data_IF_859311332595
#
_entry.id   IF_859311332595
#
_cell.length_a   1.000
_cell.length_b   1.000
_cell.length_c   1.000
_cell.angle_alpha   90.00
_cell.angle_beta   90.00
_cell.angle_gamma   90.00
#
_symmetry.space_group_name_H-M   'P 1'
#
loop_
_entity.id
_entity.type
_entity.pdbx_description
1 polymer ?
#
# COMPACT_ATOMS: atom_id res chain seq x y z
N UNK A 1 47.71 31.40 -29.56
CA UNK A 1 48.99 30.52 -29.96
C UNK A 1 49.03 28.69 -29.47
N UNK A 2 48.75 28.12 -30.28
CA UNK A 2 49.10 26.59 -29.71
C UNK A 2 50.43 26.39 -29.11
N UNK A 3 50.60 25.71 -28.49
CA UNK A 3 51.52 24.45 -28.47
C UNK A 3 51.22 22.90 -27.47
N UNK A 4 51.22 22.64 -28.09
CA UNK A 4 50.72 20.95 -27.44
C UNK A 4 52.06 19.87 -26.87
N UNK A 5 51.79 19.07 -26.22
CA UNK A 5 52.54 17.83 -25.83
C UNK A 5 54.15 17.47 -25.52
N UNK A 6 53.85 16.97 -24.10
CA UNK A 6 54.61 15.56 -24.21
C UNK A 6 54.95 14.83 -23.02
N UNK A 7 54.10 13.93 -22.59
CA UNK A 7 54.49 12.86 -21.67
C UNK A 7 56.00 12.42 -21.86
N UNK A 8 56.38 11.13 -21.15
CA UNK A 8 55.75 10.05 -20.49
C UNK A 8 56.44 9.55 -19.01
N UNK A 9 55.70 8.64 -18.42
CA UNK A 9 56.36 7.02 -18.12
C UNK A 9 56.69 6.68 -16.62
N UNK A 10 56.32 5.91 -16.22
CA UNK A 10 56.11 5.30 -14.22
C UNK A 10 54.70 5.25 -13.63
N UNK A 11 54.52 4.09 -13.41
CA UNK A 11 55.53 2.69 -13.03
C UNK A 11 54.42 1.44 -12.97
N UNK A 12 54.84 0.22 -13.47
CA UNK A 12 54.62 -0.83 -13.82
C UNK A 12 54.98 -1.66 -12.39
N UNK A 13 53.97 -2.01 -11.62
CA UNK A 13 54.11 -3.35 -10.42
C UNK A 13 52.65 -3.93 -10.09
N UNK A 14 53.30 -5.68 -10.47
CA UNK A 14 52.51 -6.78 -9.75
C UNK A 14 51.49 -6.81 -9.70
N UNK A 15 50.81 -8.24 -9.85
CA UNK A 15 51.15 -9.23 -9.55
C UNK A 15 50.86 -10.50 -10.94
N UNK A 16 51.58 -11.48 -11.16
CA UNK A 16 50.95 -13.20 -11.34
C UNK A 16 50.68 -14.08 -10.46
N UNK A 17 49.37 -14.22 -10.21
CA UNK A 17 49.37 -15.72 -9.80
C UNK A 17 47.87 -16.73 -10.38
N UNK A 18 49.04 -17.32 -10.99
CA UNK A 18 47.79 -18.23 -11.51
C UNK A 18 46.96 -19.52 -10.46
N UNK A 19 46.26 -19.81 -10.58
CA UNK A 19 45.07 -21.03 -10.52
C UNK A 19 44.38 -21.24 -11.24
N UNK A 20 44.55 -22.42 -12.01
CA UNK A 20 44.31 -23.23 -11.94
C UNK A 20 42.56 -24.34 -12.09
N UNK A 21 42.41 -25.14 -13.02
CA UNK A 21 40.97 -25.05 -13.25
C UNK A 21 39.90 -26.34 -12.26
N UNK A 22 38.71 -26.16 -12.41
CA UNK A 22 37.85 -26.35 -10.84
C UNK A 22 37.85 -28.27 -11.02
N UNK A 23 37.50 -28.66 -9.49
CA UNK A 23 37.44 -29.55 -9.41
C UNK A 23 35.70 -29.77 -9.83
N UNK A 24 35.29 -30.69 -9.91
CA UNK A 24 33.74 -31.79 -10.47
C UNK A 24 34.22 -32.66 -9.09
N UNK A 25 32.90 -32.87 -8.75
CA UNK A 25 32.57 -33.83 -7.93
C UNK A 25 31.05 -33.58 -7.66
N UNK A 26 30.65 -34.40 -8.93
CA UNK A 26 29.63 -35.98 -8.66
C UNK A 26 28.31 -36.14 -7.86
N UNK A 27 27.46 -35.58 -8.69
CA UNK A 27 26.46 -36.22 -8.62
C UNK A 27 25.88 -38.00 -7.95
N UNK A 28 24.80 -37.48 -6.95
CA UNK A 28 24.41 -38.78 -6.19
C UNK A 28 23.35 -39.13 -6.01
N UNK A 29 23.01 -39.95 -7.13
CA UNK A 29 21.37 -40.23 -7.21
C UNK A 29 20.92 -40.59 -5.53
N UNK A 30 19.73 -40.27 -5.06
CA UNK A 30 18.62 -40.63 -4.45
C UNK A 30 17.20 -40.72 -5.34
N UNK A 31 17.01 -41.64 -5.67
CA UNK A 31 15.74 -42.55 -6.42
C UNK A 31 14.97 -42.75 -4.96
N UNK A 32 13.88 -42.48 -4.40
CA UNK A 32 13.52 -42.90 -3.74
C UNK A 32 11.68 -42.38 -3.95
N UNK A 33 11.13 -43.09 -4.95
CA UNK A 33 9.18 -42.98 -4.76
C UNK A 33 8.30 -41.84 -4.37
N UNK A 34 7.54 -41.21 -5.59
CA UNK A 34 6.37 -40.89 -5.48
C UNK A 34 5.43 -41.59 -5.08
N UNK A 35 4.40 -41.16 -4.17
CA UNK A 35 3.36 -41.57 -3.89
C UNK A 35 1.82 -41.19 -4.33
N UNK A 36 1.24 -41.83 -4.98
CA UNK A 36 0.33 -41.95 -6.00
C UNK A 36 -1.09 -42.15 -5.22
N UNK A 37 -1.79 -41.38 -4.88
CA UNK A 37 -3.44 -41.29 -5.41
C UNK A 37 -4.58 -42.42 -4.43
N UNK A 38 -5.30 -41.12 -3.98
CA UNK A 38 -6.51 -41.50 -4.62
C UNK A 38 -7.58 -40.13 -4.91
N UNK A 39 -7.68 -39.92 -6.04
CA UNK A 39 -8.99 -39.01 -6.70
C UNK A 39 -10.52 -39.41 -5.94
N UNK A 40 -11.00 -38.34 -4.96
CA UNK A 40 -12.70 -38.83 -4.78
C UNK A 40 -13.19 -37.81 -5.86
N UNK A 41 -13.94 -38.19 -6.73
CA UNK A 41 -14.54 -37.80 -7.96
C UNK A 41 -16.13 -38.05 -6.50
N UNK A 42 -16.80 -36.85 -6.82
CA UNK A 42 -18.47 -36.74 -6.72
C UNK A 42 -19.16 -35.54 -5.96
N UNK A 43 -19.68 -34.62 -6.56
CA UNK A 43 -20.62 -35.19 -7.90
C UNK A 43 -21.24 -33.68 -8.23
N UNK A 44 -21.63 -33.34 -9.19
CA UNK A 44 -21.86 -32.16 -10.42
C UNK A 44 -23.86 -32.46 -9.89
N UNK A 45 -23.98 -31.40 -9.53
CA UNK A 45 -25.74 -30.97 -9.45
C UNK A 45 -25.66 -29.89 -9.52
N UNK A 46 -26.00 -29.12 -11.03
CA UNK A 46 -27.05 -27.99 -11.12
C UNK A 46 -28.08 -28.71 -11.66
N UNK A 47 -29.04 -28.52 -12.16
CA UNK A 47 -29.80 -26.90 -12.20
C UNK A 47 -31.06 -26.96 -11.37
N UNK A 48 -32.06 -26.18 -11.79
CA UNK A 48 -32.37 -24.61 -13.09
C UNK A 48 -33.05 -23.76 -12.16
N UNK A 49 -33.61 -23.05 -13.15
CA UNK A 49 -33.98 -21.14 -12.76
C UNK A 49 -35.28 -20.91 -13.18
N UNK A 50 -35.93 -20.14 -12.50
CA UNK A 50 -36.89 -19.06 -12.63
C UNK A 50 -37.25 -18.19 -12.06
N UNK A 51 -38.17 -16.86 -11.87
CA UNK A 51 -38.62 -16.56 -13.20
C UNK A 51 -39.51 -14.74 -12.82
N UNK A 52 -39.01 -14.28 -13.85
CA UNK A 52 -39.50 -12.53 -13.45
C UNK A 52 -41.04 -12.41 -13.48
N UNK A 53 -41.49 -11.41 -13.03
CA UNK A 53 -42.54 -10.53 -12.49
C UNK A 53 -42.42 -9.22 -11.72
N UNK A 54 -42.48 -7.95 -12.65
CA UNK A 54 -43.44 -7.59 -13.51
C UNK A 54 -44.35 -6.67 -12.74
N UNK A 55 -44.37 -5.47 -13.15
CA UNK A 55 -45.85 -4.44 -13.24
C UNK A 55 -45.27 -3.43 -11.58
N UNK A 56 -45.26 -2.72 -12.06
CA UNK A 56 -46.54 -0.76 -12.49
C UNK A 56 -47.46 -0.53 -11.30
N UNK A 57 -47.24 0.50 -10.75
CA UNK A 57 -48.00 1.61 -11.81
C UNK A 57 -48.80 2.86 -11.05
N UNK A 58 -48.48 4.13 -11.18
CA UNK A 58 -49.14 4.94 -11.11
C UNK A 58 -49.43 6.00 -9.73
N UNK A 59 -49.32 7.08 -9.04
CA UNK A 59 -50.06 8.85 -9.97
C UNK A 59 -49.36 9.41 -8.58
N UNK A 60 -48.95 10.48 -9.57
CA UNK A 60 -49.60 11.92 -9.34
C UNK A 60 -49.95 12.49 -8.44
N UNK A 61 -49.83 13.46 -7.78
CA UNK A 61 -50.20 14.69 -7.23
C UNK A 61 -49.14 16.24 -7.02
N UNK A 62 -49.50 17.21 -8.35
CA UNK A 62 -49.02 18.07 -8.44
C UNK A 62 -49.71 19.24 -7.23
N UNK A 63 -48.59 20.19 -6.85
CA UNK A 63 -49.95 21.61 -6.63
C UNK A 63 -48.81 22.49 -6.46
N UNK A 64 -48.92 23.36 -7.73
CA UNK A 64 -48.10 25.15 -8.22
C UNK A 64 -48.44 25.69 -7.55
N UNK A 65 -47.66 26.77 -6.72
CA UNK A 65 -47.80 28.30 -7.26
C UNK A 65 -46.69 29.02 -6.69
N UNK A 66 -46.08 29.84 -8.00
CA UNK A 66 -45.71 31.04 -7.93
C UNK A 66 -45.32 32.23 -6.98
N UNK A 67 -43.52 32.91 -6.85
CA UNK A 67 -43.57 34.09 -7.58
C UNK A 67 -42.78 34.98 -6.21
N UNK A 68 -42.08 34.97 -6.81
CA UNK A 68 -41.43 36.79 -6.83
C UNK A 68 -40.07 37.44 -6.14
N UNK A 69 -39.29 37.91 -7.19
CA UNK A 69 -38.10 38.05 -6.90
C UNK A 69 -37.81 39.31 -6.10
N UNK A 70 -36.79 39.00 -5.05
CA UNK A 70 -36.58 40.34 -5.03
C UNK A 70 -34.63 40.16 -4.56
N UNK A 71 -34.03 41.26 -5.45
CA UNK A 71 -32.68 41.29 -5.30
C UNK A 71 -32.23 41.49 -4.19
N UNK A 72 -31.05 41.08 -3.81
CA UNK A 72 -30.04 41.95 -3.00
C UNK A 72 -28.34 41.02 -3.53
N UNK A 73 -27.67 41.62 -4.01
CA UNK A 73 -26.45 41.51 -4.35
C UNK A 73 -25.78 41.57 -3.58
N UNK A 74 -25.38 40.40 -2.18
CA UNK A 74 -24.09 40.89 -1.66
C UNK A 74 -22.80 39.87 -2.14
N UNK A 75 -22.09 41.25 -2.57
CA UNK A 75 -20.51 40.87 -3.22
C UNK A 75 -20.15 41.17 -1.92
N UNK A 76 -19.21 39.42 -1.10
CA UNK A 76 -18.31 40.07 -0.33
C UNK A 76 -17.66 38.70 -0.31
N UNK A 77 -16.37 39.33 -0.84
CA UNK A 77 -15.16 38.80 -0.71
C UNK A 77 -14.69 37.08 -0.47
N UNK A 78 -14.37 36.53 -1.83
CA UNK A 78 -13.68 35.43 -1.37
C UNK A 78 -12.43 35.23 -1.01
N UNK A 79 -12.80 35.17 0.41
CA UNK A 79 -11.53 34.15 1.27
C UNK A 79 -11.74 33.17 0.79
N UNK A 80 -10.59 32.99 0.24
CA UNK A 80 -9.45 31.78 0.13
C UNK A 80 -9.22 31.10 1.57
N UNK A 81 -10.38 29.94 1.57
CA UNK A 81 -10.39 29.33 2.55
C UNK A 81 -8.58 28.74 2.83
N UNK A 82 -7.83 28.62 3.57
CA UNK A 82 -7.00 27.81 3.90
C UNK A 82 -6.73 26.85 4.00
N UNK A 83 -6.34 25.72 2.52
CA UNK A 83 -6.58 24.56 1.99
C UNK A 83 -5.89 23.73 3.29
N UNK A 84 -6.82 23.27 4.07
CA UNK A 84 -6.19 22.90 5.11
C UNK A 84 -5.85 21.15 4.85
N UNK A 85 -4.65 21.61 5.12
CA UNK A 85 -3.21 20.41 5.55
C UNK A 85 -4.23 19.23 5.97
N UNK A 86 -3.68 18.61 5.15
CA UNK A 86 -4.68 17.22 5.01
C UNK A 86 -3.73 16.26 6.28
N UNK A 87 -3.91 16.65 7.84
CA UNK A 87 -3.51 16.73 8.72
C UNK A 87 -4.47 15.64 9.47
N UNK A 88 -3.96 14.13 9.90
CA UNK A 88 -4.41 13.42 11.07
C UNK A 88 -3.89 13.53 12.36
N UNK A 89 -3.99 13.81 13.35
CA UNK A 89 -3.69 14.78 14.47
C UNK A 89 -4.19 13.69 15.72
N UNK A 90 -5.49 12.45 15.51
CA UNK A 90 -5.96 12.17 16.93
C UNK A 90 -5.28 10.87 17.02
N UNK A 91 -4.53 11.31 18.38
CA UNK A 91 -3.89 10.10 19.17
C UNK A 91 -4.34 8.36 18.82
N UNK A 92 -5.84 8.50 19.26
CA UNK A 92 -6.38 6.85 19.43
C UNK A 92 -6.80 6.45 17.83
N UNK A 93 -6.09 7.33 16.27
CA UNK A 93 -6.12 7.30 15.22
C UNK A 93 -4.54 5.78 15.02
N UNK A 94 -3.95 7.12 15.50
CA UNK A 94 -2.11 6.67 15.23
C UNK A 94 -1.77 5.65 16.02
N UNK A 95 -2.22 5.67 17.59
CA UNK A 95 -2.01 4.40 18.18
C UNK A 95 -2.87 3.07 17.51
N UNK A 96 -4.22 3.36 16.86
CA UNK A 96 -4.70 2.15 15.99
C UNK A 96 -3.75 1.59 15.20
N UNK A 97 -3.45 3.19 14.07
CA UNK A 97 -2.83 2.21 12.92
C UNK A 97 -1.30 1.67 13.28
N UNK A 98 -0.45 2.23 14.58
CA UNK A 98 0.82 1.69 14.45
C UNK A 98 0.57 0.01 15.53
N UNK A 99 -0.78 -0.29 16.15
CA UNK A 99 -0.60 -1.87 16.21
C UNK A 99 -1.22 -2.22 15.65
N UNK A 100 -1.63 -1.89 14.22
CA UNK A 100 -2.16 -2.63 13.05
C UNK A 100 -1.08 -2.87 12.41
N UNK A 101 0.14 -2.08 12.11
CA UNK A 101 1.26 -2.55 11.44
C UNK A 101 2.31 -2.77 12.22
N UNK A 102 2.16 -2.71 13.28
CA UNK A 102 3.06 -3.86 14.11
C UNK A 102 2.57 -5.47 13.49
N UNK A 103 1.31 -5.70 13.64
CA UNK A 103 0.76 -7.25 13.46
C UNK A 103 1.06 -7.38 12.06
N UNK A 104 1.22 -6.74 11.49
CA UNK A 104 1.65 -6.71 10.01
C UNK A 104 2.93 -6.96 9.65
N UNK A 105 3.83 -6.13 9.85
CA UNK A 105 4.96 -5.66 9.63
C UNK A 105 6.57 -6.61 10.82
N UNK A 106 5.79 -6.77 11.97
CA UNK A 106 6.57 -7.12 13.04
C UNK A 106 7.18 -5.44 13.50
N UNK A 107 7.44 -5.32 14.80
CA UNK A 107 8.59 -4.55 15.11
C UNK A 107 9.97 -5.35 15.49
N UNK A 108 10.95 -4.48 15.00
CA UNK A 108 12.56 -4.79 14.91
C UNK A 108 13.11 -3.58 15.51
N UNK A 109 14.52 -3.74 16.49
CA UNK A 109 15.03 -2.87 17.19
C UNK A 109 16.64 -2.87 16.77
N UNK A 110 16.69 -3.63 15.65
CA UNK A 110 17.63 -3.71 14.63
C UNK A 110 17.46 -3.62 13.20
N UNK A 111 18.66 -3.06 12.16
CA UNK A 111 18.26 -3.02 10.40
C UNK A 111 18.06 -4.65 10.05
N UNK A 112 17.11 -5.13 9.51
CA UNK A 112 16.72 -6.30 8.76
C UNK A 112 16.42 -6.20 7.40
N UNK A 113 16.94 -7.07 6.33
CA UNK A 113 16.19 -7.32 5.17
C UNK A 113 14.66 -7.89 4.97
N UNK A 114 13.81 -7.26 4.58
CA UNK A 114 12.93 -7.22 3.98
C UNK A 114 12.43 -8.38 2.83
N UNK A 115 11.07 -8.69 2.56
CA UNK A 115 11.11 -9.74 1.44
C UNK A 115 11.53 -9.34 0.26
N UNK A 116 11.63 -8.06 0.07
CA UNK A 116 12.13 -7.76 -1.59
C UNK A 116 13.69 -7.14 -1.39
N UNK A 117 14.67 -7.38 -0.55
CA UNK A 117 15.84 -7.46 -0.40
C UNK A 117 16.26 -5.94 -0.08
N UNK A 118 15.56 -5.05 0.99
CA UNK A 118 15.82 -3.48 1.30
C UNK A 118 16.11 -3.70 2.71
N UNK A 119 17.53 -3.29 2.76
CA UNK A 119 17.65 -2.43 4.44
C UNK A 119 16.37 -1.88 4.80
N UNK A 120 15.83 -2.18 6.41
CA UNK A 120 14.78 -1.87 7.15
C UNK A 120 15.24 -1.81 8.49
N UNK A 121 14.13 -1.04 9.76
CA UNK A 121 14.26 -1.29 10.93
C UNK A 121 12.27 -0.70 11.40
N UNK A 122 12.87 -1.19 12.69
CA UNK A 122 11.28 -0.56 13.33
C UNK A 122 10.30 -1.32 12.37
N UNK A 123 9.26 -0.60 12.63
CA UNK A 123 7.49 -0.99 11.89
C UNK A 123 7.57 -0.73 10.82
N UNK A 124 8.30 -1.51 9.99
CA UNK A 124 8.98 -1.56 8.28
C UNK A 124 9.22 -0.13 7.62
N UNK A 125 10.41 0.31 8.66
CA UNK A 125 10.77 1.87 7.98
C UNK A 125 11.78 1.43 6.78
N UNK A 126 11.74 1.67 5.55
CA UNK A 126 12.11 1.67 4.63
C UNK A 126 13.74 2.45 4.72
N UNK A 127 14.70 2.30 5.03
CA UNK A 127 15.88 2.92 4.82
C UNK A 127 16.27 3.79 3.34
N UNK A 128 16.27 5.05 3.54
CA UNK A 128 16.72 5.79 2.18
C UNK A 128 17.74 6.58 2.52
N UNK A 129 18.69 7.27 1.37
CA UNK A 129 19.74 8.13 1.76
C UNK A 129 19.80 8.96 2.48
N UNK A 130 18.32 9.38 2.79
CA UNK A 130 18.36 10.16 3.81
C UNK A 130 18.96 10.18 5.56
N UNK A 131 18.55 8.75 5.74
CA UNK A 131 18.68 8.65 6.89
C UNK A 131 19.98 8.41 7.53
N UNK A 132 20.25 8.48 8.86
CA UNK A 132 21.45 7.95 9.29
C UNK A 132 21.83 6.67 9.53
N UNK A 133 20.76 5.98 9.14
CA UNK A 133 21.16 3.88 9.04
C UNK A 133 21.41 3.93 7.64
N UNK A 134 21.62 4.85 6.75
CA UNK A 134 21.60 4.47 5.44
C UNK A 134 23.53 3.86 5.29
N UNK A 135 23.86 2.57 4.60
CA UNK A 135 24.89 2.27 4.27
C UNK A 135 25.62 1.44 5.79
N UNK A 136 24.52 1.59 6.79
CA UNK A 136 24.86 0.19 8.18
C UNK A 136 24.73 -1.14 8.01
N UNK A 137 25.39 -1.92 7.99
CA UNK A 137 25.37 -3.30 8.27
C UNK A 137 23.69 -4.11 8.80
N UNK A 138 23.15 -4.76 8.25
CA UNK A 138 22.50 -5.75 9.02
C UNK A 138 22.79 -6.11 10.54
N UNK A 139 21.57 -6.24 11.44
CA UNK A 139 22.03 -6.40 12.59
C UNK A 139 22.18 -5.10 13.27
N UNK A 140 22.60 -3.95 12.72
CA UNK A 140 23.01 -2.73 13.30
C UNK A 140 21.73 -2.24 14.74
N UNK A 141 21.63 -2.10 15.86
CA UNK A 141 20.84 -1.67 16.46
C UNK A 141 20.45 -0.20 16.29
N UNK A 142 18.86 -0.21 16.31
CA UNK A 142 18.32 1.16 16.38
C UNK A 142 17.65 1.48 17.47
N UNK A 143 17.44 2.46 18.01
CA UNK A 143 16.77 3.01 19.51
C UNK A 143 15.55 3.14 19.44
N UNK A 144 14.80 3.22 19.97
CA UNK A 144 13.52 3.19 20.33
C UNK A 144 12.77 4.61 19.70
N UNK A 145 13.39 5.58 20.16
CA UNK A 145 13.32 6.93 20.18
C UNK A 145 13.49 7.15 18.21
N UNK A 146 14.46 6.78 17.71
CA UNK A 146 14.46 6.66 16.50
C UNK A 146 13.77 6.10 15.77
N UNK A 147 13.44 4.54 16.52
CA UNK A 147 11.78 4.18 15.42
C UNK A 147 10.87 4.53 15.81
N UNK A 148 10.29 5.71 16.39
CA UNK A 148 9.00 6.17 16.50
C UNK A 148 9.54 7.53 15.92
N UNK A 149 10.64 8.06 15.73
CA UNK A 149 10.74 9.26 15.11
C UNK A 149 10.35 9.09 12.96
N UNK A 150 11.24 7.41 12.89
CA UNK A 150 10.86 7.02 11.71
C UNK A 150 8.97 7.12 11.27
N UNK A 151 8.87 6.38 12.42
CA UNK A 151 7.47 5.92 12.31
C UNK A 151 6.18 7.00 11.83
N UNK A 152 6.36 8.05 12.70
CA UNK A 152 5.92 9.49 12.55
C UNK A 152 6.21 10.30 11.28
N UNK A 153 7.41 10.22 11.02
CA UNK A 153 7.87 11.15 9.36
C UNK A 153 7.45 10.23 8.54
N UNK A 154 6.86 7.99 8.06
CA UNK A 154 6.30 7.23 7.68
C UNK A 154 4.99 7.60 7.24
N UNK A 155 4.28 7.77 7.96
CA UNK A 155 2.44 8.07 8.72
C UNK A 155 2.50 9.67 7.95
N UNK A 156 3.25 10.22 8.03
CA UNK A 156 3.16 11.63 7.58
C UNK A 156 2.87 11.82 6.33
N UNK A 157 3.80 11.08 5.74
CA UNK A 157 4.35 10.93 4.37
C UNK A 157 3.35 9.93 3.57
N UNK A 158 2.51 9.13 4.61
CA UNK A 158 1.63 8.21 3.57
C UNK A 158 0.07 9.26 3.62
N UNK A 159 -0.06 9.53 4.96
CA UNK A 159 -1.11 11.08 5.43
C UNK A 159 -0.70 11.82 3.81
N UNK A 160 -0.47 12.54 3.51
CA UNK A 160 0.25 13.72 2.50
C UNK A 160 -0.44 12.58 1.38
N UNK A 161 0.43 11.31 1.04
CA UNK A 161 0.50 11.18 0.00
C UNK A 161 -1.37 10.39 -0.60
N UNK A 162 -1.84 10.24 0.25
CA UNK A 162 -3.39 9.47 0.14
C UNK A 162 -4.36 11.03 -0.04
N UNK A 163 -4.16 11.98 0.65
CA UNK A 163 -4.42 13.06 0.60
C UNK A 163 -4.52 13.38 -0.82
N UNK A 164 -3.47 13.09 -1.36
CA UNK A 164 -3.12 13.63 -3.23
C UNK A 164 -3.96 11.95 -4.04
N UNK A 165 -4.27 11.14 -3.61
CA UNK A 165 -4.40 10.20 -4.19
C UNK A 165 -6.32 10.20 -3.74
N UNK A 166 -6.47 10.21 -3.47
CA UNK A 166 -8.49 9.95 -2.79
C UNK A 166 -8.63 11.84 -3.13
N UNK A 167 -10.02 11.73 -3.57
CA UNK A 167 -10.48 13.54 -3.37
C UNK A 167 -10.92 13.98 -2.10
N UNK A 168 -11.20 12.66 -1.23
CA UNK A 168 -11.68 13.37 -0.01
C UNK A 168 -11.41 12.76 1.58
N UNK A 169 -10.00 12.21 1.16
CA UNK A 169 -9.77 11.53 1.91
C UNK A 169 -9.96 11.72 3.48
N UNK A 170 -9.66 12.97 3.93
CA UNK A 170 -9.89 13.43 5.42
C UNK A 170 -10.83 13.17 6.04
N UNK A 171 -12.08 13.46 5.49
CA UNK A 171 -13.46 12.87 5.63
C UNK A 171 -14.11 12.04 5.40
N UNK A 172 -13.13 10.45 5.34
CA UNK A 172 -13.77 9.28 4.83
C UNK A 172 -13.76 8.62 6.31
N UNK A 173 -14.21 7.60 6.08
CA UNK A 173 -14.84 6.77 7.47
C UNK A 173 -13.41 6.72 8.27
N UNK A 174 -13.38 6.40 9.52
CA UNK A 174 -11.97 6.40 10.75
C UNK A 174 -11.75 4.95 9.73
N UNK A 175 -12.13 3.91 9.69
CA UNK A 175 -12.21 2.84 9.49
C UNK A 175 -11.59 2.81 7.98
N UNK A 176 -12.10 3.52 6.93
CA UNK A 176 -11.54 3.14 5.83
C UNK A 176 -9.88 3.90 5.47
N UNK A 177 -9.80 5.42 6.33
CA UNK A 177 -8.64 5.32 6.15
C UNK A 177 -7.41 4.33 7.09
N UNK A 178 -8.08 4.00 8.11
CA UNK A 178 -7.00 2.83 8.52
C UNK A 178 -6.44 1.52 7.52
N UNK A 179 -7.70 1.40 6.71
CA UNK A 179 -7.25 0.12 5.50
C UNK A 179 -6.71 0.87 4.82
N UNK A 180 -6.63 2.35 4.06
CA UNK A 180 -5.89 2.65 3.19
C UNK A 180 -4.23 3.06 3.41
N UNK A 181 -4.32 3.53 4.65
CA UNK A 181 -2.70 4.05 5.54
C UNK A 181 -2.22 2.34 5.07
N UNK A 182 -3.03 1.31 5.93
CA UNK A 182 -2.36 0.15 5.91
C UNK A 182 -1.89 -1.01 4.88
N UNK A 183 -2.57 -1.00 3.51
CA UNK A 183 -2.64 -0.91 2.09
C UNK A 183 -1.02 0.09 1.73
N UNK A 184 -1.15 1.25 2.03
CA UNK A 184 -0.36 2.05 1.41
C UNK A 184 1.15 1.86 2.55
N UNK A 185 1.37 1.28 3.58
CA UNK A 185 2.62 0.91 4.29
C UNK A 185 3.20 -0.45 3.02
N UNK A 186 2.12 -1.40 2.86
CA UNK A 186 2.40 -2.58 2.36
C UNK A 186 3.00 -2.43 0.61
N UNK A 187 2.29 -1.60 -0.20
CA UNK A 187 2.62 -1.30 -1.27
C UNK A 187 3.49 -0.05 -1.80
N UNK A 188 3.39 0.98 -0.98
CA UNK A 188 4.21 2.11 -0.98
C UNK A 188 3.04 3.03 -2.01
N UNK A 189 3.69 4.15 -2.35
CA UNK A 189 3.00 5.06 -3.28
C UNK A 189 2.59 4.97 -4.61
N UNK A 190 3.38 4.20 -5.30
CA UNK A 190 3.52 3.76 -6.48
C UNK A 190 2.32 2.69 -6.98
N UNK A 191 2.36 1.73 -5.86
CA UNK A 191 1.54 0.33 -5.76
C UNK A 191 -0.05 1.03 -5.41
N UNK A 192 -0.26 1.90 -4.58
CA UNK A 192 -1.45 2.39 -4.02
C UNK A 192 -1.76 3.15 -5.66
N UNK A 193 -1.11 3.97 -6.48
CA UNK A 193 -1.35 5.07 -7.39
C UNK A 193 -1.87 4.07 -8.60
N UNK A 194 -1.55 2.80 -8.65
CA UNK A 194 -2.00 1.77 -9.69
C UNK A 194 -3.48 1.36 -9.52
N UNK A 195 -4.03 0.81 -8.22
CA UNK A 195 -4.98 0.57 -7.31
C UNK A 195 -5.98 1.23 -7.94
N UNK A 196 -6.25 1.56 -9.61
CA UNK A 196 -7.32 2.48 -9.71
C UNK A 196 -8.80 2.35 -9.33
N UNK A 197 -9.39 0.98 -9.59
CA UNK A 197 -10.69 0.98 -9.58
C UNK A 197 -10.75 0.74 -8.19
N UNK A 198 -10.33 0.45 -7.21
CA UNK A 198 -10.46 0.42 -5.60
C UNK A 198 -10.50 2.13 -5.49
N UNK A 199 -9.39 2.84 -6.14
CA UNK A 199 -9.82 4.56 -5.19
C UNK A 199 -11.12 5.12 -5.92
N UNK A 200 -11.39 4.65 -7.00
CA UNK A 200 -12.86 5.18 -7.41
C UNK A 200 -13.71 4.64 -6.99
N UNK A 201 -13.77 3.33 -6.58
CA UNK A 201 -14.81 3.30 -5.58
C UNK A 201 -15.28 4.13 -4.03
N UNK A 202 -13.62 4.33 -3.71
CA UNK A 202 -13.30 4.94 -2.60
C UNK A 202 -13.85 5.96 -2.47
N UNK A 203 -14.00 7.07 -4.03
CA UNK A 203 -13.95 8.04 -4.28
C UNK A 203 -15.50 8.54 -4.32
N UNK A 204 -16.45 7.27 -4.28
CA UNK A 204 -17.52 7.24 -4.63
C UNK A 204 -18.16 7.05 -3.50
N UNK A 205 -17.57 6.57 -2.49
CA UNK A 205 -18.06 5.90 -1.17
C UNK A 205 -18.91 4.22 -1.96
N UNK A 206 -18.60 3.59 -2.37
CA UNK A 206 -18.99 2.04 -2.60
C UNK A 206 -17.95 1.86 -1.87
N UNK A 207 -18.02 0.92 -0.58
CA UNK A 207 -17.09 0.36 0.12
C UNK A 207 -17.29 -1.16 -0.35
N UNK A 208 -18.27 -1.62 -0.79
CA UNK A 208 -18.86 -3.20 -1.16
C UNK A 208 -18.15 -2.96 -2.63
N UNK A 209 -18.13 -2.56 -3.44
CA UNK A 209 -16.94 -2.09 -4.31
C UNK A 209 -15.90 -2.33 -4.26
N UNK A 210 -15.58 -1.42 -3.70
CA UNK A 210 -13.75 -1.16 -2.76
C UNK A 210 -13.66 -2.41 -2.51
N UNK A 211 -13.98 -3.20 -1.46
CA UNK A 211 -13.35 -4.59 -1.05
C UNK A 211 -13.99 -5.96 -2.37
N UNK A 212 -14.51 -5.56 -3.46
CA UNK A 212 -14.13 -6.73 -4.53
C UNK A 212 -13.12 -6.22 -5.01
N UNK A 213 -12.86 -5.04 -5.54
CA UNK A 213 -11.56 -4.46 -5.98
C UNK A 213 -10.75 -4.88 -5.66
N UNK A 214 -10.59 -4.61 -3.73
CA UNK A 214 -9.07 -5.19 -3.11
C UNK A 214 -9.22 -6.16 -3.05
N UNK A 215 -10.53 -7.14 -3.42
CA UNK A 215 -10.33 -9.19 -3.26
C UNK A 215 -9.74 -9.57 -4.57
N UNK A 216 -10.05 -8.83 -6.34
CA UNK A 216 -9.62 -9.06 -6.82
C UNK A 216 -8.01 -8.60 -7.46
N UNK A 217 -7.18 -8.30 -6.67
CA UNK A 217 -6.19 -7.18 -6.63
C UNK A 217 -4.84 -8.57 -6.65
N UNK A 218 -3.85 -8.02 -7.62
CA UNK A 218 -2.62 -8.87 -7.61
C UNK A 218 -1.96 -8.87 -5.94
N UNK A 219 -2.03 -7.65 -4.97
CA UNK A 219 -1.53 -7.70 -4.18
C UNK A 219 -1.99 -8.53 -3.26
N UNK A 220 -3.60 -9.08 -3.23
CA UNK A 220 -4.42 -10.04 -2.78
C UNK A 220 -3.73 -11.48 -2.21
N UNK A 221 -3.33 -11.52 -3.75
CA UNK A 221 -2.47 -12.93 -3.57
C UNK A 221 -1.40 -12.94 -3.13
N UNK A 222 -0.29 -11.80 -3.04
CA UNK A 222 0.99 -11.74 -2.51
C UNK A 222 0.33 -11.92 -0.42
N UNK A 223 -0.35 -11.02 -0.36
CA UNK A 223 -0.41 -11.08 1.35
C UNK A 223 -1.68 -11.52 1.61
N UNK A 224 -1.84 -12.41 1.94
CA UNK A 224 -3.20 -13.65 1.53
C UNK A 224 -3.89 -13.13 2.57
N UNK A 225 -3.48 -13.29 4.27
CA UNK A 225 -3.73 -13.20 5.32
C UNK A 225 -4.28 -11.61 5.56
N UNK A 226 -3.22 -10.87 5.28
CA UNK A 226 -3.56 -9.05 5.22
C UNK A 226 -4.57 -8.42 5.08
N UNK A 227 -4.72 -9.18 3.66
CA UNK A 227 -5.50 -8.73 2.33
C UNK A 227 -7.26 -9.19 2.69
N UNK A 228 -7.13 -10.60 3.40
CA UNK A 228 -8.41 -10.89 3.90
C UNK A 228 -8.94 -10.33 4.86
N UNK A 229 -8.10 -10.01 5.88
CA UNK A 229 -8.74 -9.32 7.09
C UNK A 229 -9.27 -7.76 6.59
N UNK A 230 -8.20 -7.48 5.85
CA UNK A 230 -8.43 -5.74 5.50
C UNK A 230 -10.18 -5.81 4.54
N UNK A 231 -10.01 -6.38 3.73
CA UNK A 231 -11.12 -6.70 2.74
C UNK A 231 -12.45 -7.03 3.84
N UNK A 232 -12.36 -8.01 5.00
CA UNK A 232 -13.43 -8.25 5.93
C UNK A 232 -14.13 -6.57 6.75
N UNK A 233 -12.75 -5.99 6.71
CA UNK A 233 -13.03 -4.83 7.41
C UNK A 233 -13.68 -3.74 6.43
N UNK A 234 -13.58 -3.34 5.41
CA UNK A 234 -14.04 -2.69 4.39
C UNK A 234 -15.97 -3.12 3.98
N UNK A 235 -15.80 -4.12 4.13
CA UNK A 235 -17.41 -4.87 4.11
C UNK A 235 -18.22 -4.47 5.25
N UNK A 236 -17.28 -4.53 6.32
CA UNK A 236 -17.84 -4.29 7.73
C UNK A 236 -18.56 -2.15 7.80
N UNK A 237 -17.57 -1.34 7.13
CA UNK A 237 -18.28 -0.20 7.16
C UNK A 237 -19.77 -0.08 6.51
N UNK A 238 -20.07 -0.80 5.87
CA UNK A 238 -22.03 -0.50 5.08
C UNK A 238 -21.99 0.83 4.08
N UNK A 239 -23.32 0.66 3.50
CA UNK A 239 -23.64 1.63 3.01
C UNK A 239 -24.24 3.06 3.82
#
# INVERSE_FOLDING_TARGET
>A
MHQTNSSPLFWLLVISIGYSQPLIVSVNDITTTPATIPVSETVHTSPPPISATSDATTTLEASTTTGTASTTQYTTATTEEPKEDCVIDDADFLDQLRQELINDEGYKEEIYEDTTGNPTFGIGHKITRKDPEFGKPLGTRVSKERIEEAFKADVKAAIESCCKLFNNFQNLPKEVKLIILNIRFNLGHTGLAKFAKFRDAVNIGDWEKAADEMEHSIWFNQVPNRAKRLVERMRKVGK
#
